data_IF_748907059152
#
_entry.id   IF_748907059152
#
_cell.length_a   1.000
_cell.length_b   1.000
_cell.length_c   1.000
_cell.angle_alpha   90.00
_cell.angle_beta   90.00
_cell.angle_gamma   90.00
#
_symmetry.space_group_name_H-M   'P 1'
#
loop_
_entity.id
_entity.type
_entity.pdbx_description
1 polymer ?
#
# COMPACT_ATOMS: atom_id res chain seq x y z
N UNK A 1 -41.00 -41.67 41.31
CA UNK A 1 -39.92 -42.00 40.88
C UNK A 1 -38.78 -41.45 41.17
N UNK A 2 -37.53 -41.69 41.82
CA UNK A 2 -36.56 -41.37 42.66
C UNK A 2 -35.20 -42.05 41.57
N UNK A 3 -34.49 -41.45 40.54
CA UNK A 3 -33.59 -41.91 40.08
C UNK A 3 -32.13 -41.80 41.15
N UNK A 4 -31.27 -42.70 41.44
CA UNK A 4 -30.34 -42.46 42.09
C UNK A 4 -29.85 -43.24 43.17
N UNK A 5 -28.26 -43.45 43.45
CA UNK A 5 -27.89 -44.54 44.11
C UNK A 5 -26.69 -43.30 44.82
N UNK A 6 -26.84 -43.52 46.33
CA UNK A 6 -25.82 -43.23 47.22
C UNK A 6 -24.47 -43.66 47.57
N UNK A 7 -24.75 -45.08 46.82
CA UNK A 7 -23.72 -45.84 47.04
C UNK A 7 -22.58 -46.28 46.11
N UNK A 8 -21.18 -45.35 45.58
CA UNK A 8 -20.46 -44.91 44.51
C UNK A 8 -19.55 -46.48 44.57
N UNK A 9 -18.91 -47.36 45.39
CA UNK A 9 -18.58 -48.80 45.39
C UNK A 9 -19.58 -49.70 44.85
N UNK A 10 -20.74 -49.35 44.67
CA UNK A 10 -21.19 -51.26 44.07
C UNK A 10 -21.72 -50.91 42.64
N UNK A 11 -20.72 -50.95 41.45
CA UNK A 11 -20.81 -50.51 40.32
C UNK A 11 -22.47 -51.27 39.69
N UNK A 12 -22.94 -52.50 40.05
CA UNK A 12 -23.93 -52.90 40.09
C UNK A 12 -25.64 -52.12 40.19
N UNK A 13 -25.56 -51.04 41.10
CA UNK A 13 -26.16 -49.79 41.16
C UNK A 13 -26.17 -48.98 40.87
N UNK A 14 -25.09 -48.69 39.87
CA UNK A 14 -25.29 -47.58 39.21
C UNK A 14 -25.80 -47.18 37.39
N UNK A 15 -26.70 -46.50 37.79
CA UNK A 15 -27.05 -46.38 36.03
C UNK A 15 -26.28 -45.53 35.37
N UNK A 16 -25.13 -46.50 34.44
CA UNK A 16 -24.58 -45.55 33.30
C UNK A 16 -25.42 -45.32 32.40
N UNK A 17 -25.62 -43.92 32.27
CA UNK A 17 -26.35 -43.63 30.86
C UNK A 17 -25.19 -43.66 29.78
N UNK A 18 -25.27 -44.64 29.21
CA UNK A 18 -24.99 -44.50 27.82
C UNK A 18 -25.40 -43.83 26.48
N UNK A 19 -25.04 -42.37 26.36
CA UNK A 19 -25.30 -41.58 25.45
C UNK A 19 -24.36 -41.60 24.22
N UNK A 20 -25.00 -42.05 23.38
CA UNK A 20 -24.10 -42.38 21.49
C UNK A 20 -24.60 -41.13 21.34
N UNK A 21 -23.71 -39.89 20.37
CA UNK A 21 -24.25 -38.92 19.88
C UNK A 21 -23.55 -39.17 18.28
N UNK A 22 -24.31 -39.58 17.58
CA UNK A 22 -23.68 -39.87 16.27
C UNK A 22 -23.68 -38.62 15.21
N UNK A 23 -22.23 -38.62 14.90
CA UNK A 23 -21.86 -37.15 14.20
C UNK A 23 -23.00 -37.24 13.07
N UNK A 24 -22.88 -35.53 12.20
CA UNK A 24 -23.43 -35.87 11.31
C UNK A 24 -22.82 -35.25 10.25
N UNK A 25 -22.98 -35.12 8.96
CA UNK A 25 -22.07 -34.53 7.34
C UNK A 25 -21.76 -32.88 8.01
N UNK A 26 -20.68 -32.53 8.17
CA UNK A 26 -20.41 -30.95 8.81
C UNK A 26 -20.68 -30.16 7.93
N UNK A 27 -20.68 -28.89 8.21
CA UNK A 27 -21.11 -27.98 6.98
C UNK A 27 -19.92 -26.37 6.98
N UNK A 28 -19.28 -26.36 6.00
CA UNK A 28 -18.44 -25.86 5.72
C UNK A 28 -18.49 -24.54 4.75
N UNK A 29 -17.99 -23.22 4.78
CA UNK A 29 -18.08 -22.31 3.93
C UNK A 29 -15.96 -21.83 3.65
N UNK A 30 -16.41 -21.44 2.30
CA UNK A 30 -15.07 -20.79 2.12
C UNK A 30 -15.41 -19.00 2.15
N UNK A 31 -14.24 -18.47 3.19
CA UNK A 31 -14.71 -17.09 3.40
C UNK A 31 -13.45 -16.40 2.69
N UNK A 32 -13.61 -14.86 2.59
CA UNK A 32 -12.92 -14.15 1.69
C UNK A 32 -11.16 -14.22 2.49
N UNK A 33 -10.16 -14.04 1.69
CA UNK A 33 -9.05 -13.74 1.74
C UNK A 33 -8.41 -13.02 3.13
N UNK A 34 -7.93 -12.41 3.38
CA UNK A 34 -7.76 -11.65 4.72
C UNK A 34 -6.24 -11.39 4.64
N UNK A 35 -5.66 -10.29 5.41
CA UNK A 35 -3.91 -9.98 5.70
C UNK A 35 -3.20 -10.32 4.36
N UNK A 36 -3.24 -10.30 3.73
CA UNK A 36 -2.87 -10.74 2.16
C UNK A 36 -1.52 -9.52 1.89
N UNK A 37 -0.48 -10.22 2.05
CA UNK A 37 1.38 -9.47 2.27
C UNK A 37 1.53 -9.96 0.70
N UNK A 38 2.83 -9.62 0.63
CA UNK A 38 3.67 -9.52 -0.97
C UNK A 38 3.65 -11.23 -1.15
N UNK A 39 3.86 -12.14 -0.30
CA UNK A 39 4.23 -13.43 -0.69
C UNK A 39 3.36 -14.24 0.44
N UNK A 40 2.42 -13.87 0.80
CA UNK A 40 1.39 -14.59 1.93
C UNK A 40 0.05 -13.73 2.03
N UNK A 41 -0.95 -15.10 2.15
CA UNK A 41 -2.17 -14.26 2.62
C UNK A 41 -2.64 -15.73 3.68
N UNK A 42 -4.09 -15.02 4.44
CA UNK A 42 -4.38 -16.05 5.42
C UNK A 42 -5.92 -15.83 3.74
N UNK A 43 -5.74 -17.40 4.53
CA UNK A 43 -7.21 -18.17 3.72
C UNK A 43 -7.97 -18.77 4.81
N UNK A 44 -9.05 -18.37 4.65
CA UNK A 44 -10.49 -18.03 6.14
C UNK A 44 -11.24 -19.17 5.27
N UNK A 45 -12.13 -19.53 6.09
CA UNK A 45 -13.47 -20.35 6.42
C UNK A 45 -14.32 -20.17 7.52
N UNK A 46 -15.71 -21.05 7.27
CA UNK A 46 -16.55 -21.02 8.61
C UNK A 46 -16.68 -22.59 8.67
N UNK A 47 -16.54 -23.28 9.97
CA UNK A 47 -17.81 -24.20 9.88
C UNK A 47 -18.68 -23.76 10.32
N UNK A 48 -19.90 -23.73 9.67
CA UNK A 48 -21.12 -23.38 10.10
C UNK A 48 -21.78 -24.12 10.96
N UNK A 49 -21.27 -25.79 10.77
CA UNK A 49 -22.08 -26.99 11.24
C UNK A 49 -21.18 -27.88 11.71
N UNK A 50 -20.69 -28.21 12.50
CA UNK A 50 -19.77 -29.39 13.22
C UNK A 50 -20.19 -30.93 12.67
N UNK A 51 -21.64 -30.92 13.03
CA UNK A 51 -22.55 -31.99 13.22
C UNK A 51 -21.90 -32.52 14.13
N UNK A 52 -21.55 -32.39 14.97
CA UNK A 52 -20.99 -32.67 16.67
C UNK A 52 -19.99 -33.80 16.46
N UNK A 53 -19.02 -33.68 15.85
CA UNK A 53 -18.07 -34.06 15.57
C UNK A 53 -16.93 -32.92 14.98
N UNK A 54 -15.91 -32.21 15.63
CA UNK A 54 -15.13 -30.63 14.83
C UNK A 54 -14.10 -31.84 13.47
N UNK A 55 -14.27 -31.27 12.58
CA UNK A 55 -14.04 -31.97 11.46
C UNK A 55 -12.30 -31.28 11.15
N UNK A 56 -11.44 -31.83 10.49
CA UNK A 56 -10.62 -31.88 10.66
C UNK A 56 -10.14 -31.38 8.82
N UNK A 57 -9.98 -30.23 8.71
CA UNK A 57 -9.84 -29.26 7.48
C UNK A 57 -8.70 -28.95 6.78
N UNK A 58 -8.87 -29.11 4.92
CA UNK A 58 -8.15 -29.05 4.66
C UNK A 58 -7.83 -27.90 3.86
N UNK A 59 -7.00 -26.73 3.33
CA UNK A 59 -7.13 -25.39 2.54
C UNK A 59 -7.07 -26.12 0.81
N UNK A 60 -7.25 -26.19 0.02
CA UNK A 60 -6.91 -26.85 -1.27
C UNK A 60 -6.54 -24.97 -2.07
N UNK A 61 -5.07 -24.78 -2.91
CA UNK A 61 -5.39 -23.70 -3.32
C UNK A 61 -4.46 -24.00 -4.67
N UNK A 62 -4.23 -22.91 -5.55
CA UNK A 62 -3.17 -22.77 -6.53
C UNK A 62 -3.44 -22.04 -7.33
N UNK A 63 -2.72 -21.70 -8.64
CA UNK A 63 -3.03 -20.82 -9.48
C UNK A 63 -4.40 -20.82 -10.67
N UNK A 64 -5.04 -22.29 -10.81
CA UNK A 64 -5.80 -22.91 -11.15
C UNK A 64 -7.14 -23.14 -10.67
N UNK A 65 -8.46 -23.05 -10.85
CA UNK A 65 -9.58 -23.48 -9.77
C UNK A 65 -9.50 -24.84 -10.05
N UNK A 66 -9.40 -25.88 -9.05
CA UNK A 66 -9.62 -27.11 -9.03
C UNK A 66 -10.63 -27.52 -8.94
N UNK A 67 -11.55 -26.75 -8.20
CA UNK A 67 -13.11 -26.97 -8.06
C UNK A 67 -13.27 -28.01 -6.89
N UNK A 68 -13.87 -29.11 -7.50
CA UNK A 68 -13.66 -30.27 -6.19
C UNK A 68 -13.44 -31.44 -6.03
N UNK A 69 -12.00 -31.34 -7.28
CA UNK A 69 -11.58 -32.44 -7.60
C UNK A 69 -10.06 -31.95 -6.37
N UNK A 70 -9.82 -33.40 -5.62
CA UNK A 70 -8.46 -32.66 -5.61
C UNK A 70 -7.04 -32.93 -5.99
N UNK A 71 -7.32 -33.69 -7.07
CA UNK A 71 -6.50 -33.59 -7.79
C UNK A 71 -6.00 -32.59 -9.14
N UNK A 72 -7.13 -32.07 -8.98
CA UNK A 72 -6.76 -30.40 -9.86
C UNK A 72 -6.37 -29.27 -9.62
N UNK A 73 -5.99 -29.42 -8.00
CA UNK A 73 -5.25 -28.29 -6.89
C UNK A 73 -3.73 -28.37 -7.65
N UNK A 74 -2.77 -27.33 -7.23
CA UNK A 74 -1.95 -27.56 -7.40
C UNK A 74 -1.25 -28.48 -5.88
N UNK A 75 -1.51 -27.45 -4.64
CA UNK A 75 -1.76 -27.64 -3.34
C UNK A 75 -2.43 -27.97 -1.84
N UNK A 76 -2.21 -29.01 -1.38
CA UNK A 76 -3.44 -29.25 -0.09
C UNK A 76 -2.73 -28.97 1.16
N UNK A 77 -3.11 -28.01 1.83
CA UNK A 77 -2.22 -28.10 3.49
C UNK A 77 -3.95 -28.81 4.41
N UNK A 78 -3.04 -29.38 5.08
CA UNK A 78 -3.76 -30.08 6.67
C UNK A 78 -4.13 -29.00 7.34
N UNK A 79 -4.99 -28.33 8.12
CA UNK A 79 -4.89 -26.88 9.08
C UNK A 79 -5.63 -27.36 10.31
N UNK A 80 -5.61 -28.86 10.24
CA UNK A 80 -6.28 -29.56 11.45
C UNK A 80 -7.40 -29.45 12.42
N UNK A 81 -7.56 -30.33 13.37
CA UNK A 81 -9.22 -30.17 13.22
C UNK A 81 -9.66 -28.38 13.46
N UNK A 82 -11.03 -28.33 12.96
CA UNK A 82 -11.66 -27.18 13.15
C UNK A 82 -13.51 -27.58 14.34
N UNK A 83 -13.77 -26.68 15.21
CA UNK A 83 -14.78 -26.71 15.82
C UNK A 83 -15.27 -25.72 15.19
N UNK A 84 -16.91 -25.44 15.19
CA UNK A 84 -18.12 -24.54 14.77
C UNK A 84 -17.40 -22.79 14.93
N UNK A 85 -17.53 -22.32 13.76
CA UNK A 85 -17.04 -21.04 13.61
C UNK A 85 -16.11 -20.33 12.66
N UNK A 86 -15.39 -19.58 12.63
CA UNK A 86 -14.68 -18.94 11.61
C UNK A 86 -13.30 -19.17 12.10
N UNK A 87 -12.15 -19.53 10.88
CA UNK A 87 -11.34 -19.73 10.69
C UNK A 87 -10.09 -19.19 9.67
N UNK A 88 -8.49 -19.30 10.02
CA UNK A 88 -8.06 -18.56 8.98
C UNK A 88 -6.75 -19.12 9.30
N UNK A 89 -6.30 -19.40 8.13
CA UNK A 89 -4.45 -20.41 7.69
C UNK A 89 -3.64 -19.35 6.95
N UNK A 90 -3.05 -18.61 7.51
CA UNK A 90 -1.76 -17.84 6.49
C UNK A 90 -0.55 -19.08 6.14
N UNK A 91 -0.81 -18.75 4.80
CA UNK A 91 -0.18 -19.59 3.73
C UNK A 91 1.10 -18.85 3.51
N UNK A 92 2.28 -18.75 3.67
CA UNK A 92 3.46 -17.94 2.87
C UNK A 92 3.74 -18.92 1.35
N UNK A 93 4.65 -18.17 0.94
CA UNK A 93 5.65 -18.55 -0.50
C UNK A 93 5.00 -18.47 -1.79
N UNK A 94 4.08 -17.84 -1.21
CA UNK A 94 3.14 -17.29 -2.71
C UNK A 94 3.76 -16.60 -3.72
N UNK A 95 3.81 -16.54 -4.93
CA UNK A 95 4.23 -15.95 -5.78
C UNK A 95 3.92 -14.42 -5.85
N UNK A 96 4.13 -13.43 -5.81
CA UNK A 96 3.49 -11.91 -6.27
C UNK A 96 3.19 -11.71 -7.05
N UNK A 97 2.00 -11.02 -7.30
CA UNK A 97 1.48 -10.65 -8.34
C UNK A 97 0.44 -11.15 -9.64
N UNK A 98 0.35 -12.90 -8.74
CA UNK A 98 -0.34 -14.41 -9.30
C UNK A 98 -1.74 -14.20 -8.28
N UNK A 99 -2.68 -14.31 -8.78
CA UNK A 99 -4.21 -14.94 -8.70
C UNK A 99 -3.97 -16.12 -8.22
N UNK A 100 -4.46 -16.75 -6.84
CA UNK A 100 -4.46 -17.66 -6.36
C UNK A 100 -5.91 -18.37 -5.96
N UNK A 101 -6.55 -19.63 -6.56
CA UNK A 101 -7.76 -20.12 -6.07
C UNK A 101 -7.25 -20.57 -4.77
N UNK A 102 -8.70 -20.78 -3.73
CA UNK A 102 -8.76 -21.89 -2.81
C UNK A 102 -10.05 -22.26 -2.55
N UNK A 103 -10.32 -23.27 -1.70
CA UNK A 103 -11.02 -24.21 -1.48
C UNK A 103 -10.84 -24.70 -0.22
N UNK A 104 -12.08 -24.70 0.68
CA UNK A 104 -12.40 -26.31 2.06
C UNK A 104 -12.84 -27.29 1.69
N UNK A 105 -12.33 -28.61 2.32
CA UNK A 105 -12.60 -29.35 2.39
C UNK A 105 -12.87 -30.04 3.84
N UNK A 106 -13.52 -30.42 4.67
CA UNK A 106 -13.99 -30.98 5.81
C UNK A 106 -13.92 -32.64 5.64
N UNK A 107 -13.80 -32.89 6.61
CA UNK A 107 -13.47 -34.29 7.26
C UNK A 107 -14.15 -34.83 8.76
N UNK A 108 -14.86 -35.31 8.92
CA UNK A 108 -15.12 -36.09 10.13
C UNK A 108 -15.82 -37.42 10.29
N UNK A 109 -16.20 -37.61 11.32
CA UNK A 109 -16.36 -39.67 11.25
C UNK A 109 -17.75 -39.95 10.40
N UNK A 110 -18.81 -38.79 10.05
CA UNK A 110 -19.81 -38.96 9.24
C UNK A 110 -19.46 -38.40 7.73
N UNK A 111 -18.41 -37.88 7.13
CA UNK A 111 -18.17 -37.58 6.26
C UNK A 111 -16.54 -37.99 5.72
N UNK A 112 -16.07 -39.24 6.01
CA UNK A 112 -14.77 -39.98 5.24
C UNK A 112 -14.26 -39.34 3.96
N UNK A 113 -15.33 -39.10 3.03
CA UNK A 113 -14.68 -38.82 1.88
C UNK A 113 -14.85 -37.06 1.98
N UNK A 114 -14.49 -36.59 2.77
CA UNK A 114 -14.97 -34.79 3.06
C UNK A 114 -15.69 -34.36 2.04
N UNK A 115 -16.23 -33.17 2.77
CA UNK A 115 -17.17 -32.44 2.06
C UNK A 115 -16.58 -30.82 1.90
N UNK A 116 -16.51 -30.58 0.40
CA UNK A 116 -16.47 -29.25 -0.01
C UNK A 116 -17.30 -28.31 0.48
N UNK A 117 -16.76 -27.02 0.86
CA UNK A 117 -17.07 -25.63 1.26
C UNK A 117 -18.34 -25.32 -0.06
N UNK A 118 -19.06 -25.04 -0.18
CA UNK A 118 -20.31 -24.50 -1.22
C UNK A 118 -19.62 -23.49 -2.26
N UNK A 119 -18.98 -22.43 -2.16
CA UNK A 119 -18.48 -21.98 -3.21
C UNK A 119 -16.45 -22.30 -3.43
N UNK A 120 -15.96 -21.72 -4.18
CA UNK A 120 -14.50 -21.26 -3.92
C UNK A 120 -14.71 -20.00 -3.97
N UNK A 121 -13.26 -19.08 -3.22
CA UNK A 121 -13.07 -17.68 -3.37
C UNK A 121 -12.03 -17.68 -4.30
N UNK A 122 -12.30 -16.48 -5.63
CA UNK A 122 -10.94 -16.15 -6.13
C UNK A 122 -11.25 -14.77 -5.27
N UNK A 123 -9.71 -14.92 -5.11
CA UNK A 123 -9.32 -13.54 -3.74
C UNK A 123 -10.23 -12.33 -4.98
N UNK A 124 -10.94 -11.70 -4.42
CA UNK A 124 -10.95 -10.52 -5.47
C UNK A 124 -10.50 -9.11 -5.53
N UNK A 125 -9.15 -9.55 -4.74
CA UNK A 125 -8.08 -8.86 -4.44
C UNK A 125 -6.37 -9.90 -5.01
N UNK A 126 -6.01 -9.29 -5.66
CA UNK A 126 -4.55 -9.79 -6.34
C UNK A 126 -3.94 -9.85 -5.04
N UNK A 127 -2.66 -10.88 -5.09
CA UNK A 127 -1.92 -10.78 -4.01
C UNK A 127 -1.17 -9.12 -3.88
N UNK A 128 -1.55 -8.29 -3.61
CA UNK A 128 -0.44 -7.43 -3.09
C UNK A 128 -0.04 -6.85 -1.88
N UNK A 129 1.06 -7.14 -1.70
CA UNK A 129 1.71 -6.39 -0.29
C UNK A 129 1.27 -4.67 -0.40
N UNK A 130 0.35 -4.18 -0.06
CA UNK A 130 0.21 -3.12 0.77
C UNK A 130 -1.21 -2.93 1.22
N UNK A 131 -1.53 -2.25 2.27
CA UNK A 131 -2.56 -1.36 2.78
C UNK A 131 -3.44 -0.74 1.36
N UNK A 132 -4.79 -0.77 1.87
CA UNK A 132 -5.76 -0.09 1.24
C UNK A 132 -6.25 1.18 1.17
N UNK A 133 -6.01 1.68 -0.10
CA UNK A 133 -6.81 2.65 -0.24
C UNK A 133 -7.94 2.41 -1.74
N UNK A 134 -9.09 2.43 -1.49
CA UNK A 134 -10.31 2.18 -2.11
C UNK A 134 -10.08 3.43 -3.58
N UNK A 135 -9.48 2.87 -4.05
CA UNK A 135 -10.11 3.59 -6.12
C UNK A 135 -10.04 2.21 -7.23
N UNK A 136 -10.86 2.08 -8.07
CA UNK A 136 -10.88 1.02 -9.03
C UNK A 136 -9.62 1.27 -10.09
N UNK A 137 -8.94 0.04 -10.06
CA UNK A 137 -7.69 0.70 -10.93
C UNK A 137 -7.84 1.25 -12.57
N UNK A 138 -9.18 1.02 -12.91
CA UNK A 138 -9.50 2.03 -14.42
C UNK A 138 -10.31 3.48 -13.98
N UNK A 139 -10.57 3.09 -12.22
CA UNK A 139 -11.06 5.16 -12.27
C UNK A 139 -9.68 5.36 -12.17
N UNK A 140 -9.23 6.73 -13.10
CA UNK A 140 -8.33 7.85 -12.42
C UNK A 140 -8.55 8.10 -11.25
N UNK A 141 -7.59 8.66 -10.30
CA UNK A 141 -7.66 8.83 -8.85
C UNK A 141 -8.53 9.91 -8.94
N UNK A 142 -9.34 9.88 -7.61
CA UNK A 142 -10.30 11.46 -7.59
C UNK A 142 -9.61 13.01 -8.26
N UNK A 143 -9.66 13.45 -9.44
CA UNK A 143 -8.70 14.72 -9.50
C UNK A 143 -9.81 15.67 -8.85
N UNK A 144 -10.63 15.15 -7.75
CA UNK A 144 -11.44 16.53 -6.80
C UNK A 144 -9.84 16.87 -5.73
N UNK A 145 -9.77 17.84 -6.18
CA UNK A 145 -8.82 18.74 -5.03
C UNK A 145 -7.29 18.61 -5.50
N UNK A 146 -7.08 18.15 -6.76
CA UNK A 146 -5.59 18.12 -7.65
C UNK A 146 -5.71 19.40 -8.37
N UNK A 147 -4.32 20.21 -7.44
CA UNK A 147 -4.01 21.41 -8.58
C UNK A 147 -3.08 21.47 -9.31
N UNK A 148 -2.22 20.05 -9.53
CA UNK A 148 -1.55 20.20 -11.09
C UNK A 148 -0.98 18.80 -10.89
N UNK A 149 -1.22 18.25 -12.30
CA UNK A 149 -0.24 16.63 -13.09
C UNK A 149 0.31 17.09 -14.00
N UNK A 150 1.54 16.47 -13.53
CA UNK A 150 2.79 16.48 -14.99
C UNK A 150 3.01 15.01 -15.80
N UNK A 151 1.94 14.53 -16.64
CA UNK A 151 2.62 13.28 -16.92
C UNK A 151 4.04 13.21 -17.85
N UNK A 152 4.25 14.21 -18.45
CA UNK A 152 5.06 13.95 -19.58
C UNK A 152 5.27 12.92 -20.47
N UNK A 153 4.31 12.43 -20.92
CA UNK A 153 4.02 11.43 -21.95
C UNK A 153 3.94 12.22 -23.63
N UNK A 154 3.83 12.75 -23.43
CA UNK A 154 3.74 14.08 -24.88
C UNK A 154 5.34 14.71 -25.06
N UNK A 155 6.49 14.42 -24.49
CA UNK A 155 7.49 15.00 -24.17
C UNK A 155 7.64 16.62 -24.23
N UNK A 156 6.28 17.07 -23.30
CA UNK A 156 5.85 18.45 -22.65
C UNK A 156 5.61 18.29 -21.39
N UNK A 157 5.81 19.36 -20.54
CA UNK A 157 5.50 19.65 -19.32
C UNK A 157 4.31 20.00 -19.31
N UNK A 158 2.78 19.66 -19.61
CA UNK A 158 1.77 20.14 -20.06
C UNK A 158 1.00 19.54 -18.90
N UNK A 159 0.38 20.03 -17.65
CA UNK A 159 -0.65 20.48 -16.88
C UNK A 159 -1.76 19.54 -17.73
N UNK A 160 -2.09 18.07 -16.96
CA UNK A 160 -2.99 17.65 -17.45
C UNK A 160 -3.74 17.46 -16.09
N UNK A 161 -3.66 17.88 -14.95
CA UNK A 161 -5.10 18.10 -13.77
C UNK A 161 -6.63 18.86 -14.54
N UNK A 162 -6.40 19.79 -15.70
CA UNK A 162 -7.38 20.66 -16.34
C UNK A 162 -7.20 21.93 -15.64
N UNK A 163 -6.36 22.55 -14.57
CA UNK A 163 -6.02 23.73 -14.54
C UNK A 163 -5.01 24.57 -14.76
N UNK A 164 -4.54 23.98 -15.64
CA UNK A 164 -3.80 24.92 -17.15
C UNK A 164 -1.94 25.05 -16.35
N UNK A 165 -2.41 24.70 -15.31
CA UNK A 165 -1.09 25.13 -14.52
C UNK A 165 0.44 24.41 -15.69
N UNK A 166 0.58 24.83 -16.69
CA UNK A 166 2.11 24.58 -17.65
C UNK A 166 3.09 24.46 -16.76
N UNK A 167 4.26 23.78 -16.74
CA UNK A 167 5.69 23.32 -16.55
C UNK A 167 6.41 24.20 -17.97
N UNK A 168 7.00 25.10 -17.73
CA UNK A 168 8.06 25.77 -18.37
C UNK A 168 9.28 25.03 -18.42
N UNK A 169 9.89 24.28 -19.31
CA UNK A 169 10.93 23.40 -19.56
C UNK A 169 12.00 24.41 -19.63
N UNK A 170 13.56 24.51 -18.67
CA UNK A 170 14.58 25.07 -18.87
C UNK A 170 15.19 23.97 -20.41
N UNK A 171 16.18 24.51 -21.16
CA UNK A 171 17.28 23.77 -21.99
C UNK A 171 17.31 23.12 -22.20
N UNK A 172 18.02 22.56 -20.72
CA UNK A 172 18.89 20.54 -20.96
C UNK A 172 17.54 19.93 -20.38
N UNK A 173 16.55 20.21 -20.56
CA UNK A 173 15.16 18.93 -20.08
C UNK A 173 15.49 18.02 -21.22
N UNK A 174 15.38 16.35 -20.32
CA UNK A 174 15.29 15.53 -21.57
C UNK A 174 14.45 14.62 -21.47
N UNK A 175 13.28 14.65 -21.80
CA UNK A 175 12.07 13.44 -21.77
C UNK A 175 13.10 12.02 -22.28
N UNK A 176 12.46 11.05 -21.40
CA UNK A 176 12.85 9.66 -21.41
C UNK A 176 12.12 8.42 -21.12
N UNK A 177 12.00 7.56 -21.80
CA UNK A 177 10.87 6.05 -22.13
C UNK A 177 11.36 5.30 -20.99
N UNK A 178 13.16 5.54 -20.24
CA UNK A 178 12.95 5.30 -18.66
C UNK A 178 11.94 5.09 -17.92
N UNK A 179 11.08 4.45 -17.57
CA UNK A 179 9.87 4.90 -16.78
C UNK A 179 9.80 3.40 -15.74
N UNK A 180 8.85 4.01 -14.21
CA UNK A 180 8.48 2.71 -13.46
C UNK A 180 7.96 1.86 -13.96
N UNK A 181 7.27 2.38 -15.29
CA UNK A 181 6.23 1.00 -15.74
C UNK A 181 6.56 0.21 -17.18
N UNK A 182 7.47 1.07 -17.39
CA UNK A 182 8.27 0.27 -19.04
C UNK A 182 7.31 1.45 -20.08
N UNK A 183 6.35 2.33 -19.87
CA UNK A 183 5.04 2.77 -20.44
C UNK A 183 5.38 3.66 -20.39
N UNK A 184 5.07 4.71 -21.32
CA UNK A 184 4.72 6.43 -20.97
C UNK A 184 6.30 7.22 -20.88
N UNK A 185 6.41 8.29 -20.84
CA UNK A 185 7.33 8.94 -20.37
C UNK A 185 8.10 9.52 -19.12
N UNK A 186 9.03 9.67 -18.82
CA UNK A 186 9.62 10.26 -17.14
C UNK A 186 10.29 11.62 -18.31
N UNK A 187 11.26 12.39 -16.99
CA UNK A 187 11.59 13.64 -17.51
C UNK A 187 13.01 13.34 -16.69
N UNK A 188 14.09 13.82 -17.26
CA UNK A 188 15.77 13.57 -16.76
C UNK A 188 15.90 15.17 -16.20
N UNK A 189 16.28 15.16 -15.56
CA UNK A 189 16.22 16.73 -14.73
C UNK A 189 17.71 16.61 -13.84
N UNK A 190 18.96 16.01 -14.87
CA UNK A 190 19.97 15.89 -14.18
C UNK A 190 20.68 16.89 -15.30
N UNK A 191 22.03 17.53 -15.06
CA UNK A 191 22.53 18.81 -16.11
C UNK A 191 22.29 19.98 -15.73
N UNK A 192 21.76 19.84 -14.69
CA UNK A 192 21.05 21.88 -14.06
C UNK A 192 20.43 22.06 -15.08
N UNK A 193 19.16 20.93 -15.41
CA UNK A 193 17.92 20.81 -15.75
C UNK A 193 16.56 20.97 -14.84
N UNK A 194 15.81 22.10 -14.97
CA UNK A 194 14.77 21.93 -14.34
C UNK A 194 13.51 22.50 -15.26
N UNK A 195 12.31 22.53 -14.11
CA UNK A 195 10.96 22.82 -14.90
C UNK A 195 10.58 23.57 -13.96
N UNK A 196 9.76 24.82 -14.10
CA UNK A 196 8.88 25.49 -13.66
C UNK A 196 7.49 25.96 -13.86
N UNK A 197 6.60 26.07 -12.74
CA UNK A 197 5.38 26.62 -12.61
C UNK A 197 5.06 28.12 -12.73
N UNK A 198 4.09 28.76 -13.76
CA UNK A 198 3.90 29.86 -13.30
C UNK A 198 2.63 29.71 -13.32
N UNK A 199 1.83 29.97 -12.21
CA UNK A 199 0.54 30.75 -12.14
C UNK A 199 -0.30 31.87 -12.68
N UNK A 200 0.31 32.63 -13.26
CA UNK A 200 0.00 33.61 -14.28
C UNK A 200 -0.23 34.81 -13.15
N UNK A 201 0.08 34.76 -11.65
CA UNK A 201 -0.21 35.75 -11.18
C UNK A 201 1.64 36.52 -10.44
N UNK A 202 1.61 37.71 -10.02
CA UNK A 202 2.61 37.91 -9.09
C UNK A 202 3.02 37.57 -7.55
N UNK A 203 1.91 37.12 -7.28
CA UNK A 203 2.15 36.70 -5.77
C UNK A 203 2.48 35.05 -6.26
N UNK A 204 2.36 34.06 -7.05
CA UNK A 204 2.23 32.56 -7.23
C UNK A 204 1.92 31.48 -6.34
N UNK A 205 0.83 32.02 -5.96
CA UNK A 205 -0.14 31.81 -4.30
C UNK A 205 -1.09 30.11 -4.61
N UNK A 206 -1.06 29.63 -6.13
CA UNK A 206 -1.97 28.71 -6.10
C UNK A 206 -1.35 27.55 -5.49
N UNK A 207 0.25 27.50 -5.04
CA UNK A 207 1.15 26.27 -4.58
C UNK A 207 1.29 26.77 -3.12
N UNK A 208 0.82 28.16 -2.53
CA UNK A 208 0.83 28.24 -1.14
C UNK A 208 -0.25 27.30 -0.55
N UNK A 209 0.31 26.41 0.39
CA UNK A 209 -0.43 25.39 0.85
C UNK A 209 -0.39 25.17 2.27
N UNK A 210 -1.30 25.21 3.35
CA UNK A 210 -1.08 24.71 4.44
C UNK A 210 -1.36 23.67 4.67
N UNK A 211 -2.35 22.82 4.29
CA UNK A 211 -2.59 21.13 3.76
C UNK A 211 -2.15 20.76 2.34
N UNK A 212 -1.43 19.85 2.57
CA UNK A 212 -0.92 19.29 1.04
C UNK A 212 -0.30 18.15 0.62
N UNK A 213 -0.72 17.19 -0.11
CA UNK A 213 0.37 16.15 -0.77
C UNK A 213 0.81 16.64 -2.24
N UNK A 214 2.45 15.79 -1.85
CA UNK A 214 3.14 15.83 -2.95
C UNK A 214 3.39 14.61 -3.38
N UNK A 215 3.03 14.29 -4.28
CA UNK A 215 3.13 13.04 -4.93
C UNK A 215 3.81 12.63 -6.06
N UNK A 216 5.02 11.86 -6.69
CA UNK A 216 5.89 11.41 -8.23
C UNK A 216 6.17 9.85 -7.56
N UNK A 217 7.37 9.82 -9.09
CA UNK A 217 7.82 8.92 -9.02
C UNK A 217 9.13 9.52 -9.33
N UNK A 218 10.38 8.74 -8.85
CA UNK A 218 11.42 9.39 -9.01
C UNK A 218 12.67 8.36 -9.19
N UNK A 219 13.56 8.68 -9.64
CA UNK A 219 14.64 7.42 -10.02
C UNK A 219 16.32 8.65 -9.60
N UNK A 220 17.46 8.04 -8.87
CA UNK A 220 18.39 8.49 -8.59
C UNK A 220 18.02 9.87 -7.41
N UNK A 221 18.92 10.03 -6.52
CA UNK A 221 18.78 11.70 -5.50
C UNK A 221 18.76 12.94 -7.03
N UNK A 222 18.39 13.97 -6.38
CA UNK A 222 19.33 15.33 -7.19
C UNK A 222 20.83 15.32 -6.64
N UNK A 223 21.24 15.56 -7.76
CA UNK A 223 23.40 15.67 -7.76
C UNK A 223 23.74 16.49 -6.79
N UNK A 224 22.84 17.90 -6.65
CA UNK A 224 23.61 18.77 -5.17
C UNK A 224 23.43 18.45 -4.42
N UNK A 225 23.94 19.04 -3.26
CA UNK A 225 23.98 19.14 -2.41
C UNK A 225 22.72 19.68 -1.50
N UNK A 226 21.63 19.42 -0.81
CA UNK A 226 20.19 20.12 -0.66
C UNK A 226 19.49 20.23 -1.74
N UNK A 227 20.11 19.54 -2.94
CA UNK A 227 18.70 19.35 -4.19
C UNK A 227 17.60 18.79 -4.05
N UNK A 228 16.41 19.88 -4.86
CA UNK A 228 15.37 18.81 -4.16
C UNK A 228 14.54 18.37 -5.51
N UNK A 229 13.74 17.55 -5.21
CA UNK A 229 12.93 16.83 -6.55
C UNK A 229 11.44 18.29 -6.64
N UNK A 230 11.20 18.66 -5.74
CA UNK A 230 10.35 19.81 -6.02
C UNK A 230 10.40 20.64 -4.94
N UNK A 231 9.90 21.99 -5.42
CA UNK A 231 10.16 23.22 -4.29
C UNK A 231 9.18 24.42 -4.61
N UNK A 232 8.51 24.88 -3.62
CA UNK A 232 8.10 26.15 -3.77
C UNK A 232 8.78 27.21 -2.73
N UNK A 233 10.20 27.49 -3.18
CA UNK A 233 11.08 27.95 -2.77
C UNK A 233 11.67 27.30 -1.40
N UNK A 234 11.27 26.98 -0.07
CA UNK A 234 11.56 26.28 0.91
C UNK A 234 12.99 26.63 1.98
N UNK A 235 13.62 28.14 0.90
CA UNK A 235 14.29 28.77 1.75
C UNK A 235 14.48 30.09 1.96
N UNK A 236 15.14 30.47 3.34
CA UNK A 236 15.04 32.20 3.81
C UNK A 236 13.44 32.05 4.64
N UNK A 237 13.83 31.15 5.35
CA UNK A 237 11.95 31.00 6.40
C UNK A 237 10.49 30.85 5.67
N UNK A 238 10.71 30.60 3.77
CA UNK A 238 9.61 30.71 3.17
C UNK A 238 9.61 28.93 2.47
N UNK A 239 8.30 29.17 2.40
CA UNK A 239 7.79 27.35 1.61
C UNK A 239 8.30 26.66 1.88
N UNK A 240 8.42 25.24 1.21
CA UNK A 240 8.31 24.05 0.87
C UNK A 240 9.16 23.55 0.21
N UNK A 241 10.26 22.50 0.49
CA UNK A 241 10.67 21.57 -0.69
C UNK A 241 10.55 19.82 0.26
N UNK A 242 10.96 19.01 -0.81
CA UNK A 242 10.99 17.78 -0.75
C UNK A 242 12.24 17.33 -1.76
N UNK A 243 13.40 17.03 -0.60
CA UNK A 243 14.56 17.67 -0.83
C UNK A 243 15.59 16.39 -0.16
N UNK A 244 16.76 15.96 -1.24
CA UNK A 244 17.63 15.62 -0.18
C UNK A 244 18.64 15.93 0.90
N UNK A 245 18.80 15.40 2.21
CA UNK A 245 19.18 16.80 3.24
C UNK A 245 20.73 16.17 3.28
N UNK A 246 21.30 17.49 3.07
CA UNK A 246 22.74 17.83 3.06
C UNK A 246 23.45 16.27 2.78
N UNK A 247 23.26 16.43 0.76
CA UNK A 247 24.21 15.12 0.21
C UNK A 247 24.02 13.70 0.57
N UNK A 248 22.89 13.55 1.81
CA UNK A 248 22.72 12.28 2.44
C UNK A 248 22.52 11.10 1.61
N UNK A 249 23.11 10.17 1.37
CA UNK A 249 22.33 8.58 0.51
C UNK A 249 20.74 8.26 0.77
N UNK A 250 20.32 8.49 2.48
CA UNK A 250 19.86 7.89 3.43
C UNK A 250 18.17 8.74 3.53
N UNK A 251 18.79 10.16 3.48
CA UNK A 251 17.74 10.44 4.33
C UNK A 251 17.22 11.84 3.20
N UNK A 252 15.22 11.78 3.19
CA UNK A 252 14.81 13.03 2.36
C UNK A 252 14.36 13.97 3.61
N UNK A 253 14.71 15.06 3.63
CA UNK A 253 13.77 16.50 3.75
C UNK A 253 12.73 16.44 3.58
N UNK A 254 11.91 16.78 4.30
CA UNK A 254 10.13 17.37 3.67
C UNK A 254 10.07 18.77 4.71
N UNK A 255 10.76 19.88 3.47
CA UNK A 255 11.30 20.59 4.33
C UNK A 255 10.24 21.53 4.24
N UNK A 256 9.31 21.95 5.41
CA UNK A 256 8.44 23.12 5.67
C UNK A 256 8.99 24.40 6.62
N UNK A 257 8.65 25.60 6.17
CA UNK A 257 9.24 26.89 6.59
C UNK A 257 7.84 27.74 7.28
N UNK A 258 8.06 27.58 8.55
CA UNK A 258 6.81 27.96 9.49
C UNK A 258 6.33 26.76 10.34
N UNK A 259 6.29 26.45 10.26
CA UNK A 259 5.67 25.03 11.50
C UNK A 259 6.32 24.41 12.29
N UNK A 260 7.99 24.77 12.03
CA UNK A 260 8.93 24.39 12.90
C UNK A 260 9.60 23.04 12.20
N UNK A 261 11.11 23.17 13.21
CA UNK A 261 11.56 21.70 13.04
C UNK A 261 12.11 21.42 11.43
N UNK A 262 12.08 22.81 10.70
CA UNK A 262 12.14 22.71 9.46
C UNK A 262 12.41 21.92 8.54
N UNK A 263 13.85 21.28 8.56
CA UNK A 263 14.42 20.22 7.83
C UNK A 263 14.49 18.59 8.33
N UNK A 264 13.11 18.18 8.94
CA UNK A 264 12.75 16.94 9.30
C UNK A 264 12.88 15.89 8.09
N UNK A 265 13.83 14.74 8.57
CA UNK A 265 14.78 14.07 7.40
C UNK A 265 14.78 12.77 8.03
N UNK A 266 13.41 11.88 7.69
CA UNK A 266 13.59 10.24 8.21
C UNK A 266 14.44 9.63 7.31
N UNK A 267 15.00 8.38 7.70
CA UNK A 267 15.68 7.79 6.64
C UNK A 267 14.79 6.72 5.65
N UNK A 268 15.04 6.99 4.67
CA UNK A 268 13.70 7.07 3.35
C UNK A 268 14.25 5.35 2.39
N UNK A 269 15.80 5.70 2.55
CA UNK A 269 16.61 4.59 1.70
C UNK A 269 17.45 3.95 1.99
N UNK A 270 17.27 2.46 2.03
CA UNK A 270 17.73 1.28 2.60
C UNK A 270 18.72 0.68 1.45
N UNK A 271 20.25 1.51 1.50
CA UNK A 271 21.12 0.83 0.58
C UNK A 271 21.05 1.27 -0.72
N UNK A 272 20.58 2.34 -1.73
CA UNK A 272 20.51 2.20 -2.75
C UNK A 272 19.06 2.18 -3.50
N UNK A 273 18.00 1.54 -2.86
CA UNK A 273 16.61 1.87 -3.30
C UNK A 273 16.67 2.85 -4.55
N UNK A 274 16.58 4.00 -4.61
CA UNK A 274 16.42 5.47 -4.93
C UNK A 274 17.45 4.90 -6.06
N UNK A 275 18.03 3.86 -6.67
CA UNK A 275 19.14 3.98 -7.71
C UNK A 275 18.05 3.02 -8.81
N UNK A 276 16.47 2.61 -8.61
CA UNK A 276 15.42 2.35 -9.32
C UNK A 276 14.35 3.54 -9.18
N UNK A 277 12.99 3.16 -9.74
CA UNK A 277 12.34 3.93 -9.85
C UNK A 277 11.70 3.98 -8.27
N UNK A 278 11.09 4.66 -7.76
CA UNK A 278 10.42 4.72 -6.53
C UNK A 278 9.61 5.70 -6.33
N UNK A 279 8.21 5.58 -5.55
CA UNK A 279 6.92 6.10 -5.77
C UNK A 279 7.21 7.03 -4.25
N UNK A 280 7.57 8.25 -3.92
CA UNK A 280 7.12 9.32 -2.95
C UNK A 280 6.11 10.22 -2.98
N UNK A 281 5.69 9.74 -1.65
CA UNK A 281 4.42 10.60 -1.10
C UNK A 281 5.33 11.49 0.13
N UNK A 282 4.66 12.82 0.32
CA UNK A 282 5.00 13.36 1.39
C UNK A 282 3.80 14.40 1.75
N UNK A 283 3.11 14.13 3.00
CA UNK A 283 2.08 14.79 3.14
C UNK A 283 2.19 15.84 4.38
N UNK A 284 1.35 16.45 4.41
CA UNK A 284 1.44 17.75 5.55
C UNK A 284 -0.33 18.18 5.58
N UNK A 285 -1.06 17.73 7.45
CA UNK A 285 -1.82 18.19 7.33
C UNK A 285 -2.58 17.74 8.32
N UNK A 286 -3.90 17.98 8.85
CA UNK A 286 -4.30 17.17 10.27
C UNK A 286 -3.31 17.14 11.47
N UNK A 287 -2.82 17.71 11.61
CA UNK A 287 -1.21 17.83 12.56
C UNK A 287 -0.31 16.73 12.75
N UNK A 288 0.02 16.59 11.23
CA UNK A 288 1.10 15.45 11.14
C UNK A 288 1.84 15.89 9.69
N UNK A 289 2.94 15.46 9.72
CA UNK A 289 3.58 15.38 8.46
C UNK A 289 4.21 14.21 8.47
N UNK A 290 4.38 13.32 6.89
CA UNK A 290 4.56 12.08 6.33
C UNK A 290 5.29 12.10 5.40
N UNK A 291 6.07 10.81 5.49
CA UNK A 291 7.01 10.53 4.33
C UNK A 291 6.39 8.73 3.90
N UNK A 292 5.77 8.93 2.70
CA UNK A 292 5.88 7.14 2.51
C UNK A 292 7.01 7.34 0.49
N UNK A 293 7.87 5.99 1.00
CA UNK A 293 8.32 5.32 -0.31
C UNK A 293 7.46 3.95 -0.71
N UNK A 294 7.02 4.10 -1.81
CA UNK A 294 6.47 2.70 -2.10
C UNK A 294 4.92 2.76 -1.63
N UNK A 295 4.47 3.45 -1.25
CA UNK A 295 3.40 3.40 0.08
C UNK A 295 3.59 2.68 1.34
N UNK A 296 5.03 2.75 1.39
CA UNK A 296 5.21 2.29 3.13
C UNK A 296 5.49 3.73 3.78
N UNK A 297 5.35 4.07 4.81
CA UNK A 297 5.52 4.95 5.97
C UNK A 297 7.08 4.84 6.61
N UNK A 298 7.57 5.82 6.38
CA UNK A 298 9.28 6.10 6.37
C UNK A 298 9.24 6.67 7.92
N UNK A 299 8.83 7.75 7.68
CA UNK A 299 8.25 8.62 8.86
C UNK A 299 7.07 9.58 9.30
N UNK A 300 6.85 9.74 10.74
CA UNK A 300 5.94 10.75 10.77
C UNK A 300 6.04 11.52 11.86
N UNK A 301 5.86 12.72 11.84
CA UNK A 301 5.75 13.38 12.99
C UNK A 301 4.80 14.43 13.38
N UNK A 302 3.85 14.61 14.69
CA UNK A 302 3.18 15.66 15.45
C UNK A 302 3.48 16.85 14.74
N UNK A 303 3.45 17.35 14.06
CA UNK A 303 3.53 18.72 13.31
C UNK A 303 2.75 19.59 12.73
N UNK A 304 1.64 20.23 13.05
CA UNK A 304 0.89 21.61 12.46
C UNK A 304 1.45 22.60 12.53
N UNK A 305 0.74 23.79 11.93
CA UNK A 305 1.17 24.67 11.28
C UNK A 305 0.40 25.53 10.14
N UNK A 306 1.02 26.69 10.01
CA UNK A 306 0.95 27.21 8.96
C UNK A 306 2.31 27.34 7.76
N UNK A 307 2.17 26.89 6.84
CA UNK A 307 3.38 27.16 6.11
C UNK A 307 3.84 28.49 5.57
N UNK A 308 4.74 29.16 5.54
CA UNK A 308 5.01 30.19 5.38
C UNK A 308 4.88 30.91 3.90
N UNK A 309 4.07 31.46 3.24
CA UNK A 309 3.74 31.74 1.56
C UNK A 309 4.94 32.36 1.16
N UNK A 310 5.50 32.55 -0.42
CA UNK A 310 6.30 32.53 -1.23
C UNK A 310 5.92 33.07 -2.31
N UNK A 311 6.51 34.11 -3.06
CA UNK A 311 6.45 34.15 -4.29
C UNK A 311 6.82 33.83 -5.67
N UNK A 312 7.94 32.85 -4.74
CA UNK A 312 8.23 31.99 -5.72
C UNK A 312 7.69 30.87 -6.64
N UNK A 313 7.51 30.83 -7.85
CA UNK A 313 7.12 29.69 -8.48
C UNK A 313 7.19 28.48 -7.91
N UNK A 314 6.11 27.52 -8.23
CA UNK A 314 6.72 25.86 -8.41
C UNK A 314 7.18 25.41 -8.98
N UNK A 315 8.35 24.74 -8.64
CA UNK A 315 9.27 24.06 -9.53
C UNK A 315 10.23 22.42 -9.19
N UNK A 316 11.01 21.99 -10.55
CA UNK A 316 11.27 20.35 -10.02
C UNK A 316 12.78 20.26 -10.61
N UNK A 317 13.35 19.63 -9.80
CA UNK A 317 14.31 19.64 -10.36
C UNK A 317 15.66 20.36 -9.80
N UNK A 318 15.07 21.16 -8.91
CA UNK A 318 16.59 22.69 -8.58
C UNK A 318 16.20 23.11 -7.14
N UNK A 319 16.75 23.61 -6.40
CA UNK A 319 17.40 24.02 -5.09
C UNK A 319 16.80 25.59 -5.41
N UNK A 320 15.48 25.84 -5.04
CA UNK A 320 15.29 27.46 -5.06
C UNK A 320 15.32 28.16 -3.64
N UNK A 321 16.31 29.04 -3.99
CA UNK A 321 16.92 29.90 -3.00
C UNK A 321 16.48 31.02 -3.22
N UNK A 322 16.47 31.58 -4.08
CA UNK A 322 16.36 32.66 -4.69
C UNK A 322 15.20 33.62 -5.49
N UNK A 323 14.37 34.70 -4.55
CA UNK A 323 13.39 34.79 -5.05
C UNK A 323 13.19 35.42 -6.57
N UNK A 324 12.32 34.86 -7.19
CA UNK A 324 11.31 35.11 -8.43
C UNK A 324 12.09 35.36 -9.68
N UNK A 325 13.04 34.83 -10.05
CA UNK A 325 13.73 34.42 -11.70
C UNK A 325 15.38 34.18 -11.71
N UNK A 326 15.60 33.52 -12.92
CA UNK A 326 15.31 32.65 -13.12
C UNK A 326 16.21 31.35 -12.18
N UNK A 327 15.72 30.36 -11.48
CA UNK A 327 16.37 29.20 -11.02
C UNK A 327 18.16 29.14 -10.98
N UNK A 328 19.32 29.42 -10.34
CA UNK A 328 19.94 29.51 -10.47
C UNK A 328 20.52 28.03 -10.48
N UNK A 329 21.22 27.38 -11.62
CA UNK A 329 21.29 25.85 -12.14
C UNK A 329 22.19 25.74 -10.70
N UNK A 330 22.25 24.65 -9.79
CA UNK A 330 22.62 23.93 -9.10
C UNK A 330 23.96 23.69 -9.31
N UNK A 331 25.60 24.50 -8.80
CA UNK A 331 26.85 24.30 -9.87
C UNK A 331 27.30 23.25 -8.91
#
# INVERSE_FOLDING_TARGET
>A
DMLGTTDSADIAKQVILNLTVTATVPVIATEEATSVGVNSASFNGEVTDDGGDPPTVFVYYGTSDGGTDPYAWANALDIGRKGQGTFGQVIGGLTPEVTYHYRMRAFNSAAPGGIWSSSTFVPGAKAMGSIEIIADPNTEPTRTGLLGEWLFDTDNATDTSGNSYNGNSSANVVYSTDTPWGTGKSVNLNNNAYIFVDDGTVDQSVFDLDILTISFWAKEWPADNWGAYVTKRGEGNQGYQVRRNNNSGSNLAWTLRGPGNDDWNPVVNNAGQFNNWVHIATTFGDGTRKIYINGVEKGSENRGGIINDTNSMLAFGCRDNDGNFPFAPAG
#
